data_IF_068519752268
#
_entry.id   IF_068519752268
#
_cell.length_a   1.000
_cell.length_b   1.000
_cell.length_c   1.000
_cell.angle_alpha   90.00
_cell.angle_beta   90.00
_cell.angle_gamma   90.00
#
_symmetry.space_group_name_H-M   'P 1'
#
loop_
_entity.id
_entity.type
_entity.pdbx_description
1 polymer ?
#
# COMPACT_ATOMS: atom_id res chain seq x y z
N UNK A 1 -1.59 -20.86 -21.21
CA UNK A 1 -1.63 -19.45 -21.90
C UNK A 1 -1.33 -18.35 -21.07
N UNK A 2 -1.35 -17.30 -21.33
CA UNK A 2 -0.57 -16.06 -20.95
C UNK A 2 -1.32 -15.33 -20.25
N UNK A 3 -1.83 -15.30 -19.14
CA UNK A 3 -2.58 -14.39 -18.40
C UNK A 3 -1.75 -13.25 -18.12
N UNK A 4 -2.56 -12.35 -18.85
CA UNK A 4 -2.60 -10.64 -18.70
C UNK A 4 -2.42 -10.27 -18.00
N UNK A 5 -1.16 -10.47 -16.71
CA UNK A 5 -1.19 -9.72 -15.68
C UNK A 5 -1.50 -8.49 -15.42
N UNK A 6 -2.37 -7.53 -14.73
CA UNK A 6 -2.51 -6.29 -14.50
C UNK A 6 -1.70 -5.81 -14.20
N UNK A 7 -1.36 -4.36 -14.70
CA UNK A 7 0.03 -3.69 -13.50
C UNK A 7 -0.25 -3.89 -12.52
N UNK A 8 0.14 -3.91 -11.21
CA UNK A 8 -0.31 -3.19 -10.11
C UNK A 8 -0.54 -2.24 -9.74
N UNK A 9 -1.42 -1.67 -9.35
CA UNK A 9 -1.58 -0.24 -8.79
C UNK A 9 -2.47 -0.07 -7.26
N UNK A 10 -1.71 1.12 -6.84
CA UNK A 10 -2.75 1.59 -5.02
C UNK A 10 -3.05 2.81 -5.44
N UNK A 11 -3.80 2.90 -4.42
CA UNK A 11 -4.57 4.32 -4.03
C UNK A 11 -4.65 4.34 -2.66
N UNK A 12 -4.39 5.22 -2.25
CA UNK A 12 -4.68 6.10 -0.46
C UNK A 12 -6.29 6.74 -0.81
N UNK A 13 -6.60 6.67 0.40
CA UNK A 13 -8.46 7.10 0.31
C UNK A 13 -8.30 9.01 0.88
N UNK A 14 -7.20 9.33 1.23
CA UNK A 14 -6.53 10.72 1.74
C UNK A 14 -5.15 11.12 1.28
N UNK A 15 -4.91 11.91 0.63
CA UNK A 15 -3.48 12.75 1.13
C UNK A 15 -3.08 13.28 2.30
N UNK A 16 -3.90 13.54 2.92
CA UNK A 16 -3.63 14.80 4.15
C UNK A 16 -4.59 14.07 5.06
N UNK A 17 -4.10 14.17 6.06
CA UNK A 17 -4.95 13.86 7.53
C UNK A 17 -4.39 14.38 8.74
N UNK A 18 -5.27 14.41 9.66
CA UNK A 18 -4.67 14.77 11.26
C UNK A 18 -4.47 13.23 11.92
N UNK A 19 -3.31 13.47 12.56
CA UNK A 19 -3.37 12.41 13.57
C UNK A 19 -4.20 11.30 14.55
N UNK A 20 -4.21 10.76 13.96
CA UNK A 20 -5.66 9.61 14.66
C UNK A 20 -6.89 9.38 13.52
N UNK A 21 -6.84 10.40 12.37
CA UNK A 21 -7.44 9.45 11.34
C UNK A 21 -7.18 8.53 10.70
N UNK A 22 -7.75 7.89 9.66
CA UNK A 22 -7.42 6.60 9.51
C UNK A 22 -7.54 7.08 7.64
N UNK A 23 -6.12 6.38 7.21
CA UNK A 23 -6.14 6.36 5.69
C UNK A 23 -6.52 4.71 5.28
N UNK A 24 -7.11 4.57 4.44
CA UNK A 24 -7.28 3.27 3.74
C UNK A 24 -5.87 3.63 2.24
N UNK A 25 -5.22 2.24 2.17
CA UNK A 25 -4.51 1.67 0.75
C UNK A 25 -5.47 0.52 0.02
N UNK A 26 -5.82 1.06 -0.87
CA UNK A 26 -6.46 0.17 -1.74
C UNK A 26 -5.62 0.04 -3.13
N UNK A 27 -5.44 -1.70 -3.13
CA UNK A 27 -5.03 -1.93 -4.09
C UNK A 27 -5.63 -2.71 -5.45
N UNK A 28 -5.09 -2.59 -6.59
CA UNK A 28 -5.63 -3.58 -7.85
C UNK A 28 -4.85 -4.27 -8.42
N UNK A 29 -4.94 -5.22 -9.33
CA UNK A 29 -3.88 -5.52 -10.45
C UNK A 29 -2.86 -6.63 -10.04
N UNK A 30 -3.25 -6.69 -8.47
CA UNK A 30 -2.27 -7.82 -8.02
C UNK A 30 -2.48 -9.49 -8.44
N UNK A 31 -1.82 -10.22 -8.42
CA UNK A 31 -1.90 -11.80 -8.30
C UNK A 31 -3.21 -12.03 -7.36
N UNK A 32 -4.19 -12.49 -8.00
CA UNK A 32 -5.14 -12.64 -7.34
C UNK A 32 -4.92 -14.04 -6.45
N UNK A 33 -6.01 -14.20 -4.69
CA UNK A 33 -5.24 -15.53 -3.95
C UNK A 33 -4.09 -15.43 -3.62
N UNK A 34 -3.21 -14.63 -3.69
CA UNK A 34 -1.75 -14.60 -3.03
C UNK A 34 -1.57 -13.12 -2.32
N UNK A 35 -0.93 -12.85 -1.69
CA UNK A 35 0.04 -12.16 -0.76
C UNK A 35 0.73 -10.65 -1.90
N UNK A 36 0.81 -9.44 -1.50
CA UNK A 36 1.24 -8.56 -1.55
C UNK A 36 1.93 -7.56 -0.33
N UNK A 37 3.29 -7.51 -0.41
CA UNK A 37 4.71 -6.88 0.27
C UNK A 37 4.32 -5.25 0.39
N UNK A 38 3.92 -4.70 1.35
CA UNK A 38 3.43 -3.28 1.32
C UNK A 38 4.92 -2.93 2.04
N UNK A 39 5.26 -1.46 1.60
CA UNK A 39 6.48 -0.47 1.82
C UNK A 39 5.22 0.50 2.48
N UNK A 40 6.03 1.01 3.79
CA UNK A 40 6.09 2.69 3.80
C UNK A 40 7.10 3.23 4.06
N UNK A 41 7.50 4.13 3.38
CA UNK A 41 8.54 5.25 4.00
C UNK A 41 7.83 6.14 5.05
N UNK A 42 8.74 6.11 5.83
CA UNK A 42 8.84 7.46 6.91
C UNK A 42 9.19 8.56 6.23
N UNK A 43 8.65 10.12 6.62
CA UNK A 43 8.99 11.05 6.54
C UNK A 43 10.97 11.39 6.65
N UNK A 44 11.13 10.46 7.72
CA UNK A 44 13.00 10.33 8.01
C UNK A 44 13.84 9.72 6.71
N UNK A 45 12.89 9.02 6.02
CA UNK A 45 13.61 8.47 5.03
C UNK A 45 13.56 7.15 5.14
N UNK A 46 13.11 6.34 6.67
CA UNK A 46 13.31 5.14 6.86
C UNK A 46 12.24 4.55 6.88
N UNK A 47 12.42 2.96 6.66
CA UNK A 47 11.06 2.47 6.26
C UNK A 47 10.16 1.55 7.53
N UNK A 48 8.87 1.64 7.63
CA UNK A 48 8.60 0.71 8.89
C UNK A 48 8.96 -0.91 8.29
N UNK A 49 8.84 -2.08 9.20
CA UNK A 49 8.73 -3.74 9.12
C UNK A 49 7.35 -3.68 7.78
N UNK A 50 7.82 -4.07 6.47
CA UNK A 50 6.88 -4.63 5.68
C UNK A 50 5.88 -5.42 6.07
N UNK A 51 4.83 -4.87 5.39
CA UNK A 51 3.57 -5.71 5.84
C UNK A 51 2.78 -6.69 4.49
N UNK A 52 2.36 -8.12 4.65
CA UNK A 52 2.04 -8.75 4.53
C UNK A 52 0.41 -8.51 3.88
N UNK A 53 0.17 -8.42 2.80
CA UNK A 53 -1.29 -8.18 2.52
C UNK A 53 -1.99 -9.37 1.67
N UNK A 54 -2.89 -10.00 2.25
CA UNK A 54 -3.83 -10.90 0.94
C UNK A 54 -4.66 -10.58 0.30
N UNK A 55 -4.34 -10.76 -1.44
CA UNK A 55 -5.11 -10.29 -1.96
C UNK A 55 -6.63 -11.15 -2.01
N UNK A 56 -7.52 -10.78 -2.99
CA UNK A 56 -8.52 -11.85 -3.40
C UNK A 56 -8.73 -12.22 -4.48
N UNK A 57 -9.76 -12.83 -4.94
CA UNK A 57 -9.83 -13.53 -6.19
C UNK A 57 -10.18 -12.87 -7.38
N UNK A 58 -10.23 -11.79 -6.87
CA UNK A 58 -9.70 -10.66 -8.26
C UNK A 58 -8.37 -9.48 -7.82
N UNK A 59 -7.40 -9.84 -7.26
CA UNK A 59 -6.40 -9.33 -7.17
C UNK A 59 -6.61 -7.90 -6.82
N UNK A 60 -7.42 -7.72 -5.90
CA UNK A 60 -8.04 -6.49 -4.68
C UNK A 60 -7.51 -7.08 -3.73
N UNK A 61 -7.20 -5.26 -2.63
CA UNK A 61 -7.60 -5.53 -1.28
C UNK A 61 -7.42 -4.17 -0.99
N UNK A 62 -7.51 -4.33 0.73
CA UNK A 62 -7.94 -2.63 1.43
C UNK A 62 -7.09 -2.95 2.75
N UNK A 63 -6.52 -1.72 3.12
CA UNK A 63 -5.65 -2.30 3.86
C UNK A 63 -5.80 -0.82 4.88
N UNK A 64 -6.18 -0.90 6.37
CA UNK A 64 -6.29 0.45 6.79
C UNK A 64 -4.92 1.02 7.58
N UNK A 65 -4.73 2.26 7.52
CA UNK A 65 -3.82 2.21 8.01
C UNK A 65 -3.94 3.60 9.22
N UNK A 66 -3.42 3.13 10.64
CA UNK A 66 -3.83 3.72 11.83
C UNK A 66 -2.77 4.92 11.88
N UNK A 67 -3.24 6.17 11.75
CA UNK A 67 -2.31 7.05 12.29
C UNK A 67 -2.14 8.06 13.78
N UNK A 68 -2.62 7.34 13.91
CA UNK A 68 -2.56 7.79 15.52
C UNK A 68 -1.15 7.80 16.48
N UNK A 69 -0.44 7.17 15.73
CA UNK A 69 1.12 6.77 16.54
C UNK A 69 2.40 7.13 15.46
N UNK A 70 1.81 7.70 14.50
CA UNK A 70 2.35 7.40 13.12
C UNK A 70 3.17 9.76 13.71
N UNK A 71 4.70 9.56 12.93
CA UNK A 71 4.74 11.07 13.41
C UNK A 71 4.70 11.98 12.21
N UNK A 72 4.67 13.18 12.55
CA UNK A 72 4.04 14.19 11.21
C UNK A 72 4.73 14.40 10.05
N UNK A 73 4.08 14.51 9.21
CA UNK A 73 5.12 14.41 7.78
C UNK A 73 4.77 14.00 6.25
N UNK A 74 5.31 13.97 5.72
CA UNK A 74 5.13 12.87 4.41
C UNK A 74 5.50 11.31 4.43
N UNK A 75 4.40 10.53 4.68
CA UNK A 75 4.71 9.35 4.52
C UNK A 75 4.66 8.69 2.91
N UNK A 76 5.19 8.01 2.56
CA UNK A 76 5.49 7.07 0.74
C UNK A 76 4.90 5.54 0.90
N UNK A 77 4.11 5.30 0.25
CA UNK A 77 3.64 3.60 0.17
C UNK A 77 3.86 3.07 -1.40
N UNK A 78 3.78 1.76 -1.33
CA UNK A 78 4.06 1.42 -2.44
C UNK A 78 3.96 -0.50 -2.03
N UNK A 79 3.65 -1.19 -2.79
CA UNK A 79 3.55 -3.03 -2.17
C UNK A 79 3.98 -3.59 -3.57
N UNK A 80 4.49 -4.60 -3.56
CA UNK A 80 5.35 -5.83 -4.25
C UNK A 80 3.99 -6.53 -4.53
N UNK A 81 3.84 -7.04 -5.59
CA UNK A 81 3.32 -8.44 -5.96
C UNK A 81 4.14 -9.48 -5.63
N UNK A 82 4.18 -10.20 -4.59
CA UNK A 82 5.23 -11.03 -4.47
C UNK A 82 5.65 -12.56 -5.23
N UNK A 83 4.22 -12.34 -5.78
CA UNK A 83 4.18 -14.07 -6.64
C UNK A 83 4.70 -13.65 -8.20
N UNK A 84 4.61 -12.59 -8.80
CA UNK A 84 5.20 -12.05 -9.84
C UNK A 84 6.15 -10.74 -9.78
N UNK A 85 6.43 -10.27 -8.98
CA UNK A 85 7.78 -9.42 -8.38
C UNK A 85 7.27 -8.01 -9.20
N UNK A 86 6.52 -7.69 -9.24
CA UNK A 86 6.30 -6.48 -9.90
C UNK A 86 5.29 -5.38 -8.83
N UNK A 87 6.17 -4.43 -8.89
CA UNK A 87 5.78 -3.36 -7.89
C UNK A 87 4.87 -2.25 -8.69
N UNK A 88 4.03 -1.96 -7.64
CA UNK A 88 2.95 -0.62 -7.91
C UNK A 88 3.60 0.71 -8.08
N UNK A 89 2.73 1.78 -8.46
CA UNK A 89 2.76 3.15 -8.21
C UNK A 89 2.97 3.14 -6.57
N UNK A 90 4.11 4.20 -6.71
CA UNK A 90 4.36 4.65 -5.24
C UNK A 90 3.15 6.00 -4.79
N UNK A 91 2.70 6.00 -4.39
CA UNK A 91 1.87 6.98 -3.76
C UNK A 91 2.01 7.60 -2.05
N UNK A 92 1.27 8.51 -1.53
CA UNK A 92 1.72 9.01 -0.14
C UNK A 92 0.73 10.48 0.15
N UNK A 93 0.69 10.04 1.55
CA UNK A 93 -0.02 10.92 2.65
C UNK A 93 0.89 11.43 3.62
N UNK A 94 -0.09 12.66 3.79
CA UNK A 94 0.54 13.77 5.05
C UNK A 94 -0.50 13.43 6.17
N UNK A 95 0.35 12.71 7.25
CA UNK A 95 0.24 13.20 8.69
C UNK A 95 0.88 14.67 9.29
N UNK A 96 -0.75 15.60 9.36
CA UNK A 96 -0.10 16.97 10.26
C UNK A 96 -0.89 17.11 11.82
#
# INVERSE_FOLDING_TARGET
>A
MITLQNKPQIQVSTSRVKSGDLVFVMGTGFTPDRTAMSHLRRPDGSEYNPLRLRTNGRGEFSHKIDTTMLDTGAFEVWVEDEASKVLSNRTQFTVE
#
